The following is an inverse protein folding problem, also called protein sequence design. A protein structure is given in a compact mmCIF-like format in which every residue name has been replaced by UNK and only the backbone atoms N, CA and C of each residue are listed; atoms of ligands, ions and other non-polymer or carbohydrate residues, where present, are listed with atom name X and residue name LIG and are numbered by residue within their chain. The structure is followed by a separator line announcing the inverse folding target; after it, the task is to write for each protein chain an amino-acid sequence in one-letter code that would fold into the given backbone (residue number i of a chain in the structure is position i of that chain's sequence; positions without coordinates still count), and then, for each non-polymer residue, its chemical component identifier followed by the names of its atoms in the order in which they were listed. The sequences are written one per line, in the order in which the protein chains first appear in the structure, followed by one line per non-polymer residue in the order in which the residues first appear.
data_IF_122362765767
#
_entry.id   IF_122362765767
#
_cell.length_a   1.000
_cell.length_b   1.000
_cell.length_c   1.000
_cell.angle_alpha   90.00
_cell.angle_beta   90.00
_cell.angle_gamma   90.00
#
_symmetry.space_group_name_H-M   'P 1'
#
loop_
_entity.id
_entity.type
_entity.pdbx_description
1 polymer ?
#
# COMPACT_ATOMS: atom_id res chain seq x y z
N UNK A 1 18.74 -12.19 61.38
CA UNK A 1 17.93 -12.04 59.36
C UNK A 1 17.15 -11.13 59.57
N UNK A 2 17.06 -9.93 59.64
CA UNK A 2 16.69 -9.05 59.56
C UNK A 2 16.38 -9.04 57.82
N UNK A 3 15.89 -9.08 57.15
CA UNK A 3 15.16 -9.37 55.73
C UNK A 3 14.87 -7.35 55.77
N UNK A 4 15.50 -6.35 55.22
CA UNK A 4 15.27 -5.08 54.90
C UNK A 4 13.35 -5.25 54.95
N UNK A 5 12.49 -3.99 55.81
CA UNK A 5 11.16 -3.93 55.41
C UNK A 5 10.91 -3.51 53.85
N UNK A 6 11.86 -2.74 53.69
CA UNK A 6 11.92 -1.41 52.40
C UNK A 6 12.17 -2.68 51.38
N UNK A 7 13.24 -3.94 51.80
CA UNK A 7 13.46 -4.73 50.38
C UNK A 7 12.16 -5.67 49.67
N UNK A 8 11.04 -5.72 50.58
CA UNK A 8 9.84 -6.54 50.83
C UNK A 8 9.28 -5.51 50.02
N UNK A 9 8.87 -4.25 50.65
CA UNK A 9 7.79 -3.30 49.99
C UNK A 9 8.60 -3.27 48.25
N UNK A 10 9.59 -2.73 47.85
CA UNK A 10 10.34 -2.98 46.67
C UNK A 10 10.12 -3.92 45.78
N UNK A 11 10.01 -5.21 46.55
CA UNK A 11 9.46 -6.27 45.54
C UNK A 11 8.25 -6.42 45.44
N UNK A 12 7.52 -6.42 46.39
CA UNK A 12 5.72 -6.07 46.35
C UNK A 12 4.97 -5.05 45.28
N UNK A 13 6.02 -3.92 44.98
CA UNK A 13 5.70 -3.04 44.35
C UNK A 13 6.35 -3.62 42.32
N UNK A 14 7.63 -4.32 42.54
CA UNK A 14 8.02 -4.71 41.07
C UNK A 14 6.81 -5.95 40.65
N UNK A 15 6.26 -6.36 41.55
CA UNK A 15 5.12 -7.52 41.05
C UNK A 15 4.13 -6.93 40.49
N UNK A 16 3.89 -5.94 41.41
CA UNK A 16 2.86 -4.83 41.21
C UNK A 16 2.65 -3.99 39.73
N UNK A 17 4.05 -3.87 39.36
CA UNK A 17 4.45 -2.64 38.03
C UNK A 17 4.72 -3.90 37.10
N UNK A 18 4.91 -4.94 37.05
CA UNK A 18 5.17 -5.91 36.35
C UNK A 18 3.61 -6.38 35.72
N UNK A 19 2.65 -6.72 36.59
CA UNK A 19 1.28 -7.22 36.56
C UNK A 19 0.64 -6.25 35.57
N UNK A 20 1.36 -5.14 36.23
CA UNK A 20 0.18 -3.93 35.75
C UNK A 20 0.82 -3.30 33.79
N UNK A 21 2.27 -4.00 33.60
CA UNK A 21 2.97 -3.55 32.12
C UNK A 21 2.47 -4.88 31.46
N UNK A 22 1.89 -6.07 31.97
CA UNK A 22 1.38 -7.39 31.27
C UNK A 22 -0.10 -7.34 31.04
N UNK A 23 -0.44 -6.35 31.90
CA UNK A 23 -2.35 -6.07 31.52
C UNK A 23 -2.17 -5.20 30.63
N UNK A 24 -1.52 -3.77 31.27
CA UNK A 24 -1.09 -2.83 29.44
C UNK A 24 -0.78 -3.61 28.21
N UNK A 25 0.68 -4.00 27.89
CA UNK A 25 0.48 -5.42 26.85
C UNK A 25 -0.53 -5.89 26.04
N UNK A 26 -1.50 -6.70 27.13
CA UNK A 26 -2.95 -7.16 26.68
C UNK A 26 -4.11 -6.04 26.44
N UNK A 27 -3.61 -4.87 27.06
CA UNK A 27 -5.07 -4.37 26.92
C UNK A 27 -4.22 -3.32 25.57
N UNK A 28 -3.20 -2.98 24.86
CA UNK A 28 -2.61 -3.08 23.72
C UNK A 28 -3.05 -3.48 22.22
N UNK A 29 -3.38 -4.78 22.70
CA UNK A 29 -3.61 -5.65 21.45
C UNK A 29 -5.02 -5.56 21.38
N UNK A 30 -5.44 -4.76 22.50
CA UNK A 30 -6.88 -4.62 22.13
C UNK A 30 -7.59 -3.14 21.97
N UNK A 31 -6.52 -2.49 22.11
CA UNK A 31 -6.60 -1.19 22.41
C UNK A 31 -5.87 0.19 20.87
N UNK A 32 -4.53 -1.17 20.73
CA UNK A 32 -3.80 -0.37 19.49
C UNK A 32 -3.45 1.03 19.76
N UNK A 33 -3.06 1.28 20.88
CA UNK A 33 -2.49 2.54 21.26
C UNK A 33 -1.05 2.41 21.43
N UNK A 34 0.15 2.91 20.64
CA UNK A 34 1.17 2.77 20.34
C UNK A 34 2.20 3.57 21.76
N UNK A 35 1.80 4.18 22.52
CA UNK A 35 2.19 5.17 23.77
C UNK A 35 2.49 4.15 25.13
N UNK A 36 1.68 2.67 24.71
CA UNK A 36 1.92 1.70 25.71
C UNK A 36 3.91 1.14 25.99
N UNK A 37 4.30 0.86 25.04
CA UNK A 37 5.70 0.61 24.76
C UNK A 37 6.55 1.82 25.28
N UNK A 38 6.04 3.31 25.76
CA UNK A 38 6.90 3.74 26.88
C UNK A 38 6.86 3.51 27.97
N UNK A 39 5.45 2.69 28.38
CA UNK A 39 4.65 2.52 29.84
C UNK A 39 5.78 1.06 30.19
N UNK A 40 6.14 0.40 29.23
CA UNK A 40 7.06 -0.63 29.36
C UNK A 40 8.31 -0.94 29.37
N UNK A 41 9.20 0.33 28.24
CA UNK A 41 10.54 0.72 28.85
C UNK A 41 10.79 0.46 30.21
N UNK A 42 9.64 1.36 30.97
CA UNK A 42 10.22 1.77 31.92
C UNK A 42 10.35 0.61 33.33
N UNK A 43 9.44 -0.06 33.91
CA UNK A 43 9.91 -1.16 34.17
C UNK A 43 11.00 -1.92 33.98
N UNK A 44 11.43 -2.01 33.27
CA UNK A 44 12.80 -2.97 32.55
C UNK A 44 13.67 -1.68 33.02
N UNK A 45 13.60 -0.74 33.04
CA UNK A 45 15.43 0.26 33.01
C UNK A 45 14.98 0.16 34.39
N UNK A 46 14.07 0.20 35.47
CA UNK A 46 14.03 0.18 36.78
C UNK A 46 14.38 -1.18 37.60
N UNK A 47 13.88 -2.07 36.74
CA UNK A 47 14.63 -3.44 37.14
C UNK A 47 16.58 -3.68 37.23
N UNK A 48 16.22 -2.81 36.20
CA UNK A 48 17.93 -2.62 35.75
C UNK A 48 18.75 -1.74 37.05
N UNK A 49 17.85 -0.75 37.47
CA UNK A 49 18.56 0.21 37.94
C UNK A 49 18.13 -0.04 39.47
N UNK A 50 17.13 -0.76 39.91
CA UNK A 50 17.02 -1.43 41.14
C UNK A 50 18.21 -1.81 42.13
N UNK A 51 19.20 -2.03 42.39
CA UNK A 51 20.21 -2.41 43.33
C UNK A 51 20.38 -1.63 44.21
N UNK A 52 19.87 -0.11 43.70
CA UNK A 52 19.81 0.75 45.04
C UNK A 52 19.53 1.85 43.81
N UNK A 53 17.45 1.89 44.24
CA UNK A 53 17.12 3.18 43.34
C UNK A 53 17.31 4.17 44.42
N UNK A 54 17.56 5.72 43.59
CA UNK A 54 18.09 6.88 44.68
C UNK A 54 16.56 7.04 44.66
N UNK A 55 16.23 8.33 45.96
CA UNK A 55 14.70 8.50 46.32
C UNK A 55 14.07 9.28 44.91
N UNK A 56 14.72 9.90 44.06
CA UNK A 56 14.01 10.56 43.33
C UNK A 56 13.52 9.35 42.15
N UNK A 57 14.15 8.77 42.17
CA UNK A 57 13.85 7.38 40.75
C UNK A 57 11.77 7.36 41.06
N UNK A 58 11.20 6.46 41.91
CA UNK A 58 10.31 6.27 42.36
C UNK A 58 9.08 7.08 41.98
N UNK A 59 9.41 8.85 42.20
CA UNK A 59 8.34 9.71 41.89
C UNK A 59 8.23 10.18 40.71
N UNK A 60 9.74 9.90 39.85
CA UNK A 60 9.88 10.23 38.34
C UNK A 60 9.13 9.06 37.40
N UNK A 61 9.50 7.63 38.02
CA UNK A 61 8.64 6.63 37.11
C UNK A 61 6.97 7.32 37.60
N UNK A 62 6.78 7.22 38.36
CA UNK A 62 5.19 7.54 38.55
C UNK A 62 4.76 8.75 37.78
N UNK A 63 5.43 10.02 37.63
CA UNK A 63 5.05 10.36 36.65
C UNK A 63 4.66 10.59 35.57
N UNK A 64 6.40 9.48 35.14
CA UNK A 64 6.33 9.20 33.70
C UNK A 64 5.01 8.00 33.05
N UNK A 65 4.82 6.72 34.18
CA UNK A 65 3.77 6.27 34.27
C UNK A 65 1.68 7.12 34.02
N UNK A 66 1.66 8.61 35.12
CA UNK A 66 0.84 9.17 35.11
C UNK A 66 1.18 10.00 33.68
N UNK A 67 1.62 10.32 32.89
CA UNK A 67 1.88 11.07 31.78
C UNK A 67 1.83 10.24 30.59
N UNK A 68 1.83 8.49 30.31
CA UNK A 68 2.05 7.90 29.64
C UNK A 68 0.48 7.64 29.67
N UNK A 69 -0.25 7.19 31.04
CA UNK A 69 -1.57 6.84 31.28
C UNK A 69 -2.14 8.09 30.44
N UNK A 70 -1.92 9.25 30.91
CA UNK A 70 -2.56 10.51 29.81
C UNK A 70 -3.23 10.26 28.50
N UNK A 71 -1.39 10.17 27.94
CA UNK A 71 -1.60 9.60 26.38
C UNK A 71 -2.13 8.81 26.08
N UNK A 72 -2.33 7.57 26.72
CA UNK A 72 -3.22 6.00 26.19
C UNK A 72 -4.64 6.64 26.17
N UNK A 73 -5.31 7.52 27.15
CA UNK A 73 -6.70 7.94 27.50
C UNK A 73 -6.14 8.89 26.54
N UNK A 74 -5.85 10.04 26.06
CA UNK A 74 -5.97 11.13 25.42
C UNK A 74 -6.64 10.47 23.97
N UNK A 75 -5.70 9.48 23.69
CA UNK A 75 -5.53 8.81 22.04
C UNK A 75 -6.64 7.88 22.39
N UNK A 76 -7.21 7.26 22.49
CA UNK A 76 -8.69 6.55 22.87
C UNK A 76 -9.69 7.31 22.88
N UNK A 77 -9.62 8.41 23.58
CA UNK A 77 -10.80 9.56 23.66
C UNK A 77 -11.03 10.21 22.15
N UNK A 78 -9.94 10.50 21.53
CA UNK A 78 -9.63 11.50 20.53
C UNK A 78 -10.22 10.03 19.40
N UNK A 79 -10.20 9.22 19.15
CA UNK A 79 -10.18 8.06 18.16
C UNK A 79 -11.83 8.36 17.70
N UNK A 80 -13.01 9.06 18.40
CA UNK A 80 -14.23 8.64 17.75
C UNK A 80 -13.84 10.15 16.76
N UNK A 81 -13.45 11.42 17.17
CA UNK A 81 -13.02 12.39 16.66
C UNK A 81 -12.59 12.65 15.43
N UNK A 82 -11.71 11.91 15.07
CA UNK A 82 -10.44 11.92 14.22
C UNK A 82 -10.40 10.35 13.12
N UNK A 83 -11.22 9.34 13.46
CA UNK A 83 -11.58 8.03 12.85
C UNK A 83 -12.74 8.33 11.44
N UNK A 84 -13.72 9.93 12.11
CA UNK A 84 -14.97 10.20 11.13
C UNK A 84 -14.11 10.22 9.99
N UNK A 85 -13.02 10.79 9.58
CA UNK A 85 -12.44 11.84 8.14
C UNK A 85 -11.71 10.43 7.96
N UNK A 86 -11.99 10.08 7.07
CA UNK A 86 -10.87 9.66 5.91
C UNK A 86 -10.31 10.43 5.25
N UNK A 87 -9.01 10.33 5.64
CA UNK A 87 -8.38 10.92 4.65
C UNK A 87 -7.05 10.20 4.45
N UNK A 88 -6.14 10.62 3.27
CA UNK A 88 -5.27 9.58 2.62
C UNK A 88 -4.42 8.85 3.86
N UNK A 89 -4.22 9.60 4.67
CA UNK A 89 -3.70 8.97 6.18
C UNK A 89 -4.74 8.15 7.10
N UNK A 90 -5.98 8.57 6.89
CA UNK A 90 -6.65 7.48 7.92
C UNK A 90 -6.66 5.96 7.10
N UNK A 91 -6.60 5.64 6.27
CA UNK A 91 -7.16 4.58 5.68
C UNK A 91 -6.06 3.44 5.98
N UNK A 92 -4.43 3.95 6.73
CA UNK A 92 -4.05 3.39 6.80
C UNK A 92 -3.82 3.08 8.46
N UNK A 93 -4.65 3.50 9.36
CA UNK A 93 -4.77 3.22 10.53
C UNK A 93 -5.80 1.79 10.50
N UNK A 94 -6.34 1.77 9.35
CA UNK A 94 -6.80 0.15 9.43
C UNK A 94 -6.17 -0.93 9.10
N UNK A 95 -4.74 -0.52 8.54
CA UNK A 95 -3.84 -1.51 8.00
C UNK A 95 -3.25 -2.05 9.32
N UNK A 96 -3.04 -3.45 9.20
CA UNK A 96 -2.48 -4.37 10.06
C UNK A 96 -1.30 -5.18 9.96
N UNK A 97 -0.54 -5.50 10.38
CA UNK A 97 0.68 -6.81 10.06
C UNK A 97 0.19 -8.04 10.45
N UNK A 98 0.29 -8.74 9.45
CA UNK A 98 -0.54 -10.21 9.01
C UNK A 98 0.50 -11.36 9.80
N UNK A 99 -0.05 -12.03 10.18
CA UNK A 99 0.73 -13.25 11.33
C UNK A 99 0.65 -14.55 10.49
N UNK A 100 1.54 -15.44 9.69
CA UNK A 100 3.13 -15.33 10.04
C UNK A 100 4.27 -14.32 9.78
N UNK A 101 3.30 -13.94 8.47
CA UNK A 101 4.93 -12.60 8.23
C UNK A 101 4.39 -11.55 8.72
N UNK A 102 4.84 -10.47 9.46
CA UNK A 102 4.40 -9.75 10.38
C UNK A 102 4.87 -8.26 9.11
N UNK A 103 5.80 -8.34 8.05
CA UNK A 103 6.06 -7.53 7.12
C UNK A 103 5.02 -7.44 5.93
N UNK A 104 3.89 -7.99 5.91
CA UNK A 104 3.09 -8.02 4.68
C UNK A 104 1.86 -7.04 5.54
N UNK A 105 1.48 -6.07 5.58
CA UNK A 105 0.41 -5.63 5.89
C UNK A 105 -1.08 -5.47 5.37
N UNK A 106 -2.04 -5.75 5.82
CA UNK A 106 -3.38 -5.57 5.52
C UNK A 106 -4.51 -4.46 6.17
N UNK A 107 -5.26 -4.10 5.12
CA UNK A 107 -6.07 -3.71 5.91
C UNK A 107 -7.06 -4.71 7.39
N UNK A 108 -7.87 -3.97 8.26
CA UNK A 108 -9.02 -4.87 8.61
C UNK A 108 -9.56 -5.20 8.11
N UNK A 109 -9.97 -6.77 8.56
CA UNK A 109 -11.35 -7.20 8.28
C UNK A 109 -12.98 -6.67 8.30
N UNK A 110 -13.53 -6.68 6.77
CA UNK A 110 -14.98 -6.63 7.24
C UNK A 110 -15.17 -4.70 6.93
N UNK A 111 -14.19 -3.95 7.32
CA UNK A 111 -14.23 -2.29 6.80
C UNK A 111 -15.55 -2.45 5.93
N UNK A 112 -16.60 -1.63 6.26
CA UNK A 112 -17.70 -0.74 5.47
C UNK A 112 -17.31 1.03 5.86
N UNK A 113 -16.68 1.51 5.06
CA UNK A 113 -16.10 2.89 5.52
C UNK A 113 -16.76 3.61 3.93
N UNK A 114 -17.55 4.76 4.62
CA UNK A 114 -17.89 5.71 3.26
C UNK A 114 -17.52 6.85 3.16
N UNK A 115 -16.78 8.04 2.97
CA UNK A 115 -16.66 9.46 3.21
C UNK A 115 -15.92 9.95 2.46
N UNK A 116 -15.46 11.38 2.39
CA UNK A 116 -14.76 11.90 1.45
C UNK A 116 -13.25 11.67 1.46
N UNK A 117 -12.90 11.48 0.07
CA UNK A 117 -11.09 11.55 0.18
C UNK A 117 -10.93 12.43 -0.75
N UNK A 118 -9.91 12.88 -0.81
CA UNK A 118 -8.86 14.00 -1.65
C UNK A 118 -7.38 13.11 -2.26
N UNK A 119 -6.74 13.44 -2.93
CA UNK A 119 -5.73 13.10 -3.44
C UNK A 119 -4.15 13.09 -2.46
N UNK A 120 -4.13 12.25 -2.39
CA UNK A 120 -2.10 11.71 -1.67
C UNK A 120 -1.46 13.38 -1.56
N UNK A 121 -1.45 13.86 -3.38
CA UNK A 121 -0.27 14.65 -3.55
C UNK A 121 -0.79 16.35 -2.90
N UNK A 122 -2.38 16.14 -3.00
CA UNK A 122 -2.73 16.97 -2.57
C UNK A 122 -3.04 17.41 -0.77
N UNK A 123 -2.93 16.55 -0.36
CA UNK A 123 -2.76 16.36 1.14
C UNK A 123 -1.00 16.34 1.29
N UNK A 124 -0.65 16.15 0.66
CA UNK A 124 1.03 15.82 1.34
C UNK A 124 1.55 17.67 1.10
N UNK A 125 0.65 18.12 -0.20
CA UNK A 125 1.05 19.77 -0.61
C UNK A 125 0.35 20.60 0.73
N UNK A 126 -0.83 20.21 0.89
CA UNK A 126 -1.68 21.02 2.02
C UNK A 126 -2.50 21.73 1.82
N UNK A 127 -2.32 22.51 0.38
CA UNK A 127 -3.07 23.19 -0.29
C UNK A 127 -4.87 23.29 -0.30
N UNK A 128 -5.52 23.58 0.07
CA UNK A 128 -6.97 23.47 0.00
C UNK A 128 -7.51 23.25 -1.25
N UNK A 129 -7.30 24.25 -1.96
CA UNK A 129 -7.12 24.44 -3.50
C UNK A 129 -7.06 23.32 -4.60
N UNK A 130 -6.23 22.83 -4.15
CA UNK A 130 -5.70 21.84 -5.07
C UNK A 130 -6.54 20.36 -4.72
N UNK A 131 -7.24 20.44 -3.68
CA UNK A 131 -7.61 18.64 -3.36
C UNK A 131 -9.05 18.70 -4.44
N UNK A 132 -9.07 17.96 -4.73
CA UNK A 132 -10.45 16.64 -5.85
C UNK A 132 -11.33 16.33 -4.88
N UNK A 133 -12.10 16.64 -4.11
CA UNK A 133 -12.73 15.55 -3.12
C UNK A 133 -13.78 14.70 -3.84
N UNK A 134 -13.82 13.85 -3.36
CA UNK A 134 -14.82 12.52 -3.78
C UNK A 134 -15.32 11.59 -2.88
N UNK A 135 -16.69 11.14 -2.43
CA UNK A 135 -17.26 10.30 -2.11
C UNK A 135 -16.41 8.63 -2.62
N UNK A 136 -16.13 8.56 -1.45
CA UNK A 136 -15.29 6.84 -1.14
C UNK A 136 -16.32 6.05 -0.65
N UNK A 137 -16.72 4.45 -1.09
CA UNK A 137 -16.74 3.34 -0.20
C UNK A 137 -15.92 2.80 -0.82
N UNK A 138 -15.06 1.94 0.70
CA UNK A 138 -14.24 0.88 1.20
C UNK A 138 -14.52 -0.22 1.75
N UNK A 139 -14.55 -1.37 0.77
CA UNK A 139 -14.58 -2.31 1.66
C UNK A 139 -14.03 -3.71 1.65
N UNK A 140 -13.70 -4.11 2.84
CA UNK A 140 -12.93 -5.08 2.77
C UNK A 140 -13.30 -6.67 3.26
N UNK A 141 -13.32 -7.59 2.66
CA UNK A 141 -13.35 -9.09 2.80
C UNK A 141 -12.45 -9.20 4.31
N UNK A 142 -13.08 -10.92 4.71
CA UNK A 142 -12.52 -11.14 5.73
C UNK A 142 -10.78 -11.41 5.86
N UNK A 143 -10.20 -11.04 4.89
CA UNK A 143 -8.63 -10.80 4.97
C UNK A 143 -8.04 -9.60 5.07
N UNK A 144 -8.99 -8.83 5.13
CA UNK A 144 -8.71 -7.46 4.40
C UNK A 144 -8.24 -7.00 3.68
N UNK A 145 -8.62 -7.64 2.59
CA UNK A 145 -8.45 -7.15 0.93
C UNK A 145 -9.73 -6.47 -0.08
N UNK A 146 -9.82 -5.88 -0.70
CA UNK A 146 -10.72 -4.34 -1.04
C UNK A 146 -11.61 -5.67 -2.27
N UNK A 147 -12.36 -6.08 -1.52
CA UNK A 147 -13.31 -7.14 -2.02
C UNK A 147 -14.93 -6.80 -1.79
N UNK A 148 -15.90 -6.28 -2.01
CA UNK A 148 -17.03 -6.46 -1.11
C UNK A 148 -17.45 -7.77 -1.58
N UNK A 149 -17.38 -8.75 -2.36
CA UNK A 149 -17.76 -10.10 -2.46
C UNK A 149 -17.05 -11.15 -3.03
N UNK A 150 -16.69 -12.03 -1.88
CA UNK A 150 -15.60 -12.85 -2.51
C UNK A 150 -16.19 -13.74 -2.84
N UNK A 151 -15.89 -14.82 -4.54
CA UNK A 151 -16.77 -15.54 -5.12
C UNK A 151 -16.19 -16.80 -4.54
N UNK A 152 -17.42 -17.68 -4.75
CA UNK A 152 -17.24 -19.03 -4.41
C UNK A 152 -16.68 -20.07 -5.20
N UNK A 153 -16.20 -19.23 -6.01
CA UNK A 153 -15.13 -19.77 -7.55
C UNK A 153 -13.97 -18.72 -8.08
N UNK A 154 -12.68 -18.46 -8.32
CA UNK A 154 -12.14 -17.65 -8.76
C UNK A 154 -11.99 -17.55 -10.16
N UNK A 155 -12.25 -17.17 -11.32
CA UNK A 155 -11.86 -16.83 -12.51
C UNK A 155 -10.77 -16.10 -12.85
N UNK A 156 -10.06 -15.12 -12.02
CA UNK A 156 -9.32 -14.29 -12.35
C UNK A 156 -8.92 -13.43 -11.04
N UNK A 157 -7.76 -13.06 -10.70
CA UNK A 157 -6.88 -12.64 -9.26
C UNK A 157 -6.35 -11.42 -9.89
N UNK A 158 -6.61 -10.57 -9.42
CA UNK A 158 -6.23 -9.01 -9.57
C UNK A 158 -5.17 -9.07 -8.72
N UNK A 159 -3.80 -9.21 -8.51
CA UNK A 159 -2.67 -9.21 -7.80
C UNK A 159 -1.83 -7.06 -8.01
N UNK A 160 -1.36 -6.52 -7.20
CA UNK A 160 -0.47 -5.53 -7.60
C UNK A 160 -0.72 -4.81 -6.29
N UNK A 161 -0.51 -3.48 -6.47
CA UNK A 161 -0.38 -2.67 -5.28
C UNK A 161 -1.38 -1.45 -5.06
N UNK A 162 -1.31 -0.19 -4.75
CA UNK A 162 -2.24 0.52 -4.43
C UNK A 162 -2.93 0.60 -5.52
N UNK A 163 -2.57 0.56 -7.11
CA UNK A 163 -3.83 0.91 -8.03
C UNK A 163 -4.48 -0.04 -8.40
N UNK A 164 -3.42 -1.48 -7.96
CA UNK A 164 -4.33 -2.91 -7.81
C UNK A 164 -5.79 -2.55 -6.91
N UNK A 165 -5.48 -2.08 -5.46
CA UNK A 165 -5.92 -2.33 -5.20
C UNK A 165 -7.44 -1.17 -4.74
N UNK A 166 -6.92 -0.21 -5.92
CA UNK A 166 -8.14 1.16 -6.58
C UNK A 166 -8.05 2.21 -4.95
N UNK A 167 -6.71 2.52 -4.82
CA UNK A 167 -6.64 3.58 -4.22
C UNK A 167 -6.97 4.71 -4.44
N UNK A 168 -8.04 5.73 -3.77
CA UNK A 168 -8.81 7.02 -3.65
C UNK A 168 -9.65 6.44 -5.16
N UNK A 169 -10.34 5.24 -5.37
CA UNK A 169 -11.65 5.45 -6.31
C UNK A 169 -12.64 4.36 -4.97
N UNK A 170 -13.62 4.87 -5.74
CA UNK A 170 -15.15 3.95 -4.45
C UNK A 170 -15.34 2.33 -5.20
N UNK A 171 -15.70 1.74 -4.31
CA UNK A 171 -15.63 0.75 -4.28
C UNK A 171 -16.08 0.15 -5.82
N UNK A 172 -17.35 0.46 -6.09
CA UNK A 172 -17.80 0.18 -7.57
C UNK A 172 -17.47 0.41 -8.91
N UNK A 173 -16.53 1.50 -8.44
CA UNK A 173 -15.73 1.96 -9.91
C UNK A 173 -14.07 1.10 -9.81
N UNK A 174 -13.53 0.40 -8.95
CA UNK A 174 -12.07 -0.16 -9.41
C UNK A 174 -12.62 -1.28 -10.24
N UNK A 175 -11.15 -1.81 -10.98
CA UNK A 175 -11.20 -2.32 -12.38
C UNK A 175 -11.77 -4.39 -12.05
N UNK A 176 -10.90 -4.29 -10.67
CA UNK A 176 -11.63 -5.89 -10.14
C UNK A 176 -13.06 -5.84 -10.20
N UNK A 177 -13.93 -4.61 -9.62
CA UNK A 177 -15.43 -5.05 -8.94
C UNK A 177 -16.53 -4.67 -10.58
N UNK A 178 -15.44 -3.88 -11.30
CA UNK A 178 -15.98 -3.73 -12.82
C UNK A 178 -16.48 -5.10 -13.57
N UNK A 179 -14.82 -5.56 -13.21
CA UNK A 179 -15.21 -6.72 -13.84
C UNK A 179 -15.84 -8.21 -13.23
N UNK A 180 -15.92 -8.23 -11.85
CA UNK A 180 -16.90 -8.59 -11.61
C UNK A 180 -18.46 -8.79 -12.07
N UNK A 181 -18.73 -7.11 -11.97
CA UNK A 181 -19.82 -7.25 -12.59
C UNK A 181 -20.50 -7.66 -14.06
N UNK A 182 -19.42 -7.92 -14.86
CA UNK A 182 -19.63 -8.79 -16.09
C UNK A 182 -19.64 -9.59 -16.17
N UNK A 183 -19.45 -10.04 -14.87
CA UNK A 183 -19.46 -12.11 -15.13
C UNK A 183 -18.57 -12.57 -14.91
N UNK A 184 -17.15 -12.06 -14.64
CA UNK A 184 -15.68 -12.74 -14.60
C UNK A 184 -15.73 -12.42 -12.69
N UNK A 185 -15.73 -13.71 -12.14
CA UNK A 185 -15.17 -13.90 -10.77
C UNK A 185 -14.28 -13.56 -10.18
N UNK A 186 -13.81 -11.94 -10.11
CA UNK A 186 -12.46 -11.72 -9.75
C UNK A 186 -12.41 -11.61 -8.18
N UNK A 187 -11.12 -11.80 -7.73
CA UNK A 187 -10.50 -11.37 -6.31
C UNK A 187 -9.49 -10.17 -6.42
N UNK A 188 -9.92 -9.55 -6.08
CA UNK A 188 -8.89 -8.25 -5.62
C UNK A 188 -7.46 -8.80 -4.80
N UNK A 189 -6.91 -9.11 -4.87
CA UNK A 189 -5.52 -8.96 -4.05
C UNK A 189 -4.69 -7.84 -4.37
N UNK A 190 -4.54 -6.61 -4.62
CA UNK A 190 -3.98 -5.31 -4.52
C UNK A 190 -3.73 -5.15 -2.73
N UNK A 191 -2.35 -4.43 -2.61
CA UNK A 191 -2.47 -4.05 -1.40
C UNK A 191 -1.10 -2.80 -1.90
N UNK A 192 -1.11 -1.96 -1.19
CA UNK A 192 0.44 -0.80 -1.36
C UNK A 192 1.58 -1.64 -0.67
N UNK A 193 2.37 -1.50 -1.97
CA UNK A 193 3.82 -2.58 -1.57
C UNK A 193 4.45 -2.64 -3.15
N UNK A 194 5.62 -3.28 -3.10
CA UNK A 194 6.19 -3.85 -4.60
C UNK A 194 6.07 -5.03 -4.44
N UNK A 195 6.51 -5.66 -5.64
CA UNK A 195 6.50 -6.73 -6.33
C UNK A 195 6.53 -8.17 -5.67
N UNK A 196 7.54 -8.20 -4.63
CA UNK A 196 7.75 -8.69 -3.42
C UNK A 196 6.68 -9.00 -2.59
N UNK A 197 6.20 -8.25 -2.15
CA UNK A 197 5.22 -8.28 -0.99
C UNK A 197 3.55 -8.55 -1.63
N UNK A 198 3.30 -8.65 -2.86
CA UNK A 198 2.51 -8.68 -3.88
C UNK A 198 2.78 -10.43 -3.60
N UNK A 199 4.19 -10.93 -4.39
CA UNK A 199 4.14 -12.22 -4.33
C UNK A 199 3.92 -13.53 -3.47
N UNK A 200 4.31 -12.45 -1.42
CA UNK A 200 3.95 -12.99 -0.71
C UNK A 200 3.05 -13.34 -0.22
N UNK A 201 2.02 -12.07 -0.73
CA UNK A 201 0.28 -11.83 -0.44
C UNK A 201 -0.30 -12.86 -1.60
N UNK A 202 0.32 -13.24 -2.48
CA UNK A 202 -0.09 -14.30 -3.48
C UNK A 202 -0.45 -15.77 -3.00
N UNK A 203 1.37 -16.07 -2.30
CA UNK A 203 1.48 -17.34 -1.66
C UNK A 203 0.82 -17.28 -0.43
N UNK A 204 0.70 -16.38 0.30
CA UNK A 204 -0.27 -16.73 2.05
C UNK A 204 -1.20 -16.71 1.71
N UNK A 205 -2.32 -16.03 0.38
CA UNK A 205 -3.70 -16.39 0.43
C UNK A 205 -3.89 -17.58 -0.29
N UNK A 206 -3.55 -18.18 -1.30
CA UNK A 206 -3.65 -19.12 -1.81
C UNK A 206 -4.31 -20.17 -1.35
N UNK A 207 -3.99 -20.93 -0.24
CA UNK A 207 -4.63 -21.88 0.48
C UNK A 207 -6.27 -21.95 0.96
N UNK A 208 -6.47 -20.39 0.67
CA UNK A 208 -7.93 -20.33 1.44
C UNK A 208 -9.05 -19.78 -0.13
N UNK A 209 -7.99 -19.33 -1.35
CA UNK A 209 -9.08 -19.00 -2.23
C UNK A 209 -9.29 -20.23 -3.80
N UNK A 210 -10.53 -20.36 -3.48
CA UNK A 210 -11.06 -21.38 -4.06
C UNK A 210 -10.34 -20.75 -5.63
N UNK A 211 -10.07 -21.07 -6.27
CA UNK A 211 -9.20 -20.62 -7.71
C UNK A 211 -9.53 -21.59 -8.52
N UNK A 212 -10.34 -21.35 -9.90
CA UNK A 212 -10.47 -22.44 -10.78
C UNK A 212 -8.77 -22.86 -11.44
N UNK A 213 -9.04 -24.25 -12.34
CA UNK A 213 -7.75 -24.68 -12.72
C UNK A 213 -7.54 -23.88 -14.05
N UNK A 214 -6.64 -23.29 -14.48
CA UNK A 214 -6.33 -22.29 -15.83
C UNK A 214 -6.90 -20.80 -15.79
N UNK A 215 -6.76 -20.52 -14.32
CA UNK A 215 -7.66 -19.17 -13.80
C UNK A 215 -6.17 -18.24 -14.14
N UNK A 216 -6.74 -17.05 -14.55
CA UNK A 216 -6.01 -15.75 -14.87
C UNK A 216 -5.57 -14.93 -13.33
N UNK A 217 -4.67 -14.71 -13.52
CA UNK A 217 -3.42 -13.54 -12.72
C UNK A 217 -3.15 -12.80 -13.71
N UNK A 218 -4.02 -11.80 -13.21
CA UNK A 218 -3.06 -10.34 -14.01
C UNK A 218 -2.46 -9.68 -12.79
N UNK A 219 -1.33 -9.49 -12.80
CA UNK A 219 -0.12 -8.72 -11.99
C UNK A 219 0.18 -7.28 -12.53
N UNK A 220 -0.68 -6.71 -11.92
CA UNK A 220 -0.04 -5.14 -12.39
C UNK A 220 0.82 -4.86 -11.44
N UNK A 221 2.14 -4.06 -12.19
CA UNK A 221 3.02 -3.50 -11.83
C UNK A 221 3.36 -1.87 -12.70
N UNK A 222 3.56 -0.78 -11.29
CA UNK A 222 3.56 0.32 -11.64
C UNK A 222 5.29 0.84 -12.01
N UNK A 223 5.76 1.82 -12.75
CA UNK A 223 6.80 1.70 -13.01
C UNK A 223 7.11 3.27 -12.19
N UNK A 224 6.31 3.58 -11.39
CA UNK A 224 6.60 5.16 -10.62
C UNK A 224 7.45 4.50 -8.83
N UNK A 225 6.81 3.59 -8.83
CA UNK A 225 7.80 3.44 -7.37
C UNK A 225 7.88 1.83 -7.15
N UNK A 226 7.59 0.66 -7.82
CA UNK A 226 7.85 -0.65 -8.10
C UNK A 226 9.14 -1.13 -7.53
N UNK A 227 9.82 -0.55 -8.48
CA UNK A 227 11.35 -0.50 -8.17
C UNK A 227 11.80 -0.52 -6.70
N UNK A 228 11.73 0.96 -6.71
CA UNK A 228 12.10 1.49 -5.45
C UNK A 228 11.51 0.61 -3.98
N UNK A 229 9.80 0.43 -4.24
CA UNK A 229 9.68 -0.62 -3.04
C UNK A 229 10.23 -1.94 -3.17
N UNK A 230 10.42 -2.46 -3.67
CA UNK A 230 10.95 -4.18 -4.43
C UNK A 230 12.34 -4.09 -3.32
N UNK A 231 12.95 -3.21 -3.02
CA UNK A 231 13.78 -3.45 -1.79
C UNK A 231 13.73 -3.59 -0.12
N UNK A 232 11.96 -4.21 -0.36
CA UNK A 232 11.27 -4.65 0.58
C UNK A 232 12.32 -5.65 1.49
N UNK A 233 11.90 -5.57 3.11
CA UNK A 233 12.64 -6.04 4.41
C UNK A 233 12.69 -7.67 4.15
N UNK A 234 12.06 -8.56 3.32
CA UNK A 234 11.76 -9.39 3.30
C UNK A 234 12.66 -10.60 3.21
N UNK A 235 13.41 -10.18 2.44
CA UNK A 235 14.79 -11.44 2.04
C UNK A 235 15.72 -11.55 3.37
N UNK A 236 15.15 -10.88 4.28
CA UNK A 236 16.02 -11.47 5.49
C UNK A 236 15.54 -12.37 6.38
N UNK A 237 14.22 -12.98 6.07
CA UNK A 237 13.57 -13.98 6.77
C UNK A 237 14.34 -15.31 7.14
N UNK A 238 15.16 -15.32 6.47
CA UNK A 238 15.87 -16.76 6.64
C UNK A 238 16.65 -16.59 8.07
N UNK A 239 16.43 -15.14 9.09
CA UNK A 239 17.01 -15.13 10.05
C UNK A 239 16.35 -15.40 11.13
N UNK A 240 16.74 -16.12 11.92
CA UNK A 240 16.46 -16.65 13.25
C UNK A 240 15.06 -15.96 13.91
N UNK A 241 14.12 -17.20 14.45
CA UNK A 241 12.96 -16.84 15.07
C UNK A 241 12.73 -15.72 15.66
N UNK A 242 13.50 -15.71 16.96
CA UNK A 242 13.96 -14.70 18.02
C UNK A 242 14.26 -13.59 17.91
N UNK A 243 14.48 -13.11 16.69
CA UNK A 243 14.99 -11.74 15.98
C UNK A 243 13.88 -11.03 14.99
N UNK A 244 13.22 -12.18 14.39
CA UNK A 244 11.87 -11.52 13.61
C UNK A 244 10.85 -11.26 14.86
N UNK A 245 10.77 -12.10 16.03
CA UNK A 245 9.30 -11.08 16.60
C UNK A 245 9.94 -10.36 17.40
N UNK A 246 11.35 -10.18 17.80
CA UNK A 246 11.44 -8.80 18.44
C UNK A 246 11.20 -7.31 17.35
N UNK A 247 11.86 -7.21 16.14
CA UNK A 247 11.88 -6.88 15.26
C UNK A 247 9.77 -6.84 14.91
N UNK A 248 9.21 -7.95 14.28
CA UNK A 248 8.02 -7.68 14.45
C UNK A 248 6.94 -6.80 15.86
N UNK A 249 7.30 -6.84 17.03
CA UNK A 249 6.73 -6.29 18.29
C UNK A 249 7.17 -4.99 17.60
N UNK A 250 8.40 -4.14 17.67
CA UNK A 250 8.91 -3.21 17.25
C UNK A 250 8.10 -2.18 16.08
N UNK A 251 8.55 -3.27 15.44
CA UNK A 251 7.24 -2.58 13.51
C UNK A 251 5.95 -2.25 14.05
N UNK A 252 5.50 -3.20 15.15
CA UNK A 252 4.00 -3.05 15.58
C UNK A 252 3.64 -1.93 16.34
N UNK A 253 4.59 -1.31 17.34
CA UNK A 253 4.81 -0.63 18.16
C UNK A 253 4.68 0.71 17.45
N UNK A 254 5.91 0.69 16.48
CA UNK A 254 6.33 1.80 15.14
C UNK A 254 4.25 2.06 15.09
N UNK A 255 3.98 1.14 14.18
CA UNK A 255 3.13 1.05 13.41
C UNK A 255 1.58 1.55 14.20
N UNK A 256 1.58 1.30 15.88
CA UNK A 256 0.37 1.68 16.84
C UNK A 256 0.73 3.07 17.09
N UNK A 257 2.10 3.55 17.09
CA UNK A 257 2.51 5.01 17.21
C UNK A 257 2.00 5.89 16.27
N UNK A 258 1.99 5.61 14.94
CA UNK A 258 2.29 5.95 13.69
C UNK A 258 0.54 6.57 13.64
N UNK A 259 -0.65 5.55 14.06
CA UNK A 259 -1.87 5.67 14.07
C UNK A 259 -2.25 5.93 15.04
N UNK A 260 -1.94 6.41 16.15
CA UNK A 260 -2.39 7.13 17.43
C UNK A 260 -3.02 8.40 16.58
N UNK A 261 -4.14 8.84 17.35
CA UNK A 261 -4.87 10.31 16.74
C UNK A 261 -3.81 11.35 17.32
N UNK A 262 -3.74 11.07 18.82
CA UNK A 262 -2.69 12.13 19.14
C UNK A 262 -1.28 12.32 18.80
N UNK A 263 -0.95 11.47 17.94
CA UNK A 263 0.13 11.75 17.52
C UNK A 263 -0.07 12.40 16.41
N UNK A 264 -0.57 12.31 15.52
CA UNK A 264 -1.30 12.62 14.38
C UNK A 264 -1.48 14.22 15.04
N UNK A 265 -2.45 14.52 15.95
CA UNK A 265 -2.82 16.24 16.10
C UNK A 265 -1.44 16.42 16.75
N UNK A 266 -0.22 15.62 17.65
CA UNK A 266 0.90 17.01 17.88
C UNK A 266 1.82 16.86 16.83
N UNK A 267 1.57 16.07 15.48
CA UNK A 267 2.49 15.83 14.03
C UNK A 267 1.89 17.45 13.85
N UNK A 268 0.80 17.09 13.43
CA UNK A 268 -0.12 18.27 12.58
C UNK A 268 -0.15 19.94 13.35
N UNK A 269 -0.01 19.90 14.57
CA UNK A 269 0.27 21.48 15.14
C UNK A 269 1.45 21.35 15.01
N UNK A 270 2.52 20.59 15.14
CA UNK A 270 4.71 20.59 14.99
C UNK A 270 4.85 21.09 13.79
N UNK A 271 4.02 20.65 12.43
CA UNK A 271 4.22 20.72 11.19
C UNK A 271 3.39 21.96 10.31
N UNK A 272 2.23 22.12 10.77
CA UNK A 272 1.77 23.57 10.61
C UNK A 272 2.66 24.89 10.57
N UNK A 273 3.84 24.79 11.25
CA UNK A 273 4.70 26.06 11.32
C UNK A 273 5.75 25.78 10.08
N UNK A 274 5.45 24.65 9.57
CA UNK A 274 6.89 24.36 8.49
C UNK A 274 6.07 24.18 7.93
N UNK A 275 5.07 25.21 6.55
CA UNK A 275 5.28 25.66 5.26
C UNK A 275 6.69 25.15 4.16
N UNK A 276 7.22 23.99 4.55
CA UNK A 276 8.49 23.30 3.39
C UNK A 276 7.11 23.21 2.34
N UNK A 277 7.17 24.18 1.45
CA UNK A 277 6.74 23.59 0.27
C UNK A 277 6.96 22.17 -0.55
N UNK A 278 6.46 21.58 -0.35
CA UNK A 278 6.25 19.90 -0.43
C UNK A 278 7.34 19.93 -1.56
N UNK A 279 8.62 20.07 -1.44
CA UNK A 279 9.61 19.77 -2.61
C UNK A 279 9.52 18.35 -3.04
N UNK A 280 9.09 17.85 -4.12
CA UNK A 280 8.78 16.77 -4.70
C UNK A 280 7.61 16.78 -5.62
N UNK A 281 6.80 17.43 -5.30
CA UNK A 281 5.60 17.53 -6.52
C UNK A 281 5.67 19.04 -7.46
N UNK A 282 5.06 18.29 -8.43
CA UNK A 282 5.11 19.39 -9.57
C UNK A 282 3.45 19.77 -10.03
N UNK A 283 3.18 21.28 -10.25
CA UNK A 283 2.10 21.28 -10.26
C UNK A 283 2.38 22.19 -12.05
N UNK A 284 1.33 21.61 -12.56
CA UNK A 284 0.95 22.19 -13.96
C UNK A 284 -0.72 22.60 -14.03
N UNK A 285 -0.96 23.71 -14.64
CA UNK A 285 -2.42 24.01 -15.08
C UNK A 285 -2.94 22.74 -16.54
N UNK A 286 -4.22 22.74 -16.77
CA UNK A 286 -4.58 22.01 -17.54
C UNK A 286 -5.13 23.52 -18.50
N UNK A 287 -5.74 23.17 -19.28
CA UNK A 287 -6.05 23.80 -20.53
C UNK A 287 -7.68 24.72 -19.57
N UNK A 288 -8.52 23.98 -19.11
CA UNK A 288 -9.60 24.45 -18.11
C UNK A 288 -9.16 25.47 -16.74
N UNK A 289 -7.89 25.72 -16.89
CA UNK A 289 -7.43 25.86 -15.74
C UNK A 289 -7.32 25.57 -14.43
N UNK A 290 -7.82 24.07 -14.24
CA UNK A 290 -7.69 23.28 -13.03
C UNK A 290 -6.50 23.02 -13.20
N UNK A 291 -5.49 22.85 -11.51
CA UNK A 291 -4.43 22.51 -11.39
C UNK A 291 -4.19 20.73 -11.43
N UNK A 292 -3.08 20.34 -11.86
CA UNK A 292 -2.69 18.71 -12.01
C UNK A 292 -1.60 18.52 -11.14
N UNK A 293 -1.12 18.00 -10.49
CA UNK A 293 0.19 17.63 -9.52
C UNK A 293 0.54 16.19 -9.92
N UNK A 294 1.75 16.41 -9.62
CA UNK A 294 2.82 15.49 -10.37
C UNK A 294 3.63 15.00 -9.28
N UNK A 295 3.94 13.41 -8.76
CA UNK A 295 4.73 13.16 -8.22
C UNK A 295 6.49 12.86 -8.87
N UNK A 296 7.51 13.85 -8.27
CA UNK A 296 8.63 14.30 -9.11
C UNK A 296 9.32 12.60 -8.78
N UNK A 297 9.14 12.25 -8.02
CA UNK A 297 10.43 10.91 -7.71
C UNK A 297 9.10 9.54 -8.50
N UNK A 298 7.96 9.94 -8.72
CA UNK A 298 8.27 8.77 -9.91
C UNK A 298 8.35 9.00 -11.35
N UNK A 299 8.34 10.44 -11.60
CA UNK A 299 8.64 10.94 -13.07
C UNK A 299 10.30 11.21 -13.34
N UNK A 300 11.00 10.73 -12.58
CA UNK A 300 12.59 10.10 -12.44
C UNK A 300 12.86 9.23 -13.41
N UNK A 301 12.18 7.99 -12.94
CA UNK A 301 12.07 6.25 -13.35
C UNK A 301 11.71 6.49 -15.07
N UNK A 302 11.04 7.11 -15.55
CA UNK A 302 10.55 7.44 -16.43
C UNK A 302 11.20 8.04 -17.55
N UNK A 303 12.27 8.62 -17.06
CA UNK A 303 13.50 9.61 -17.85
C UNK A 303 14.18 8.95 -18.05
N UNK A 304 14.87 7.45 -17.08
CA UNK A 304 15.70 7.04 -16.96
C UNK A 304 16.19 5.85 -18.33
N UNK A 305 17.28 5.85 -19.10
CA UNK A 305 17.60 4.76 -20.16
C UNK A 305 17.36 3.27 -19.34
N UNK A 306 17.50 2.46 -20.49
CA UNK A 306 16.79 1.17 -19.71
C UNK A 306 18.27 0.33 -19.07
N UNK A 307 19.73 0.61 -19.50
CA UNK A 307 20.77 0.09 -18.85
C UNK A 307 20.96 0.58 -17.13
N UNK A 308 20.58 2.16 -17.27
CA UNK A 308 20.62 2.82 -15.76
C UNK A 308 19.49 2.12 -14.91
N UNK A 309 18.45 1.42 -15.19
CA UNK A 309 17.23 0.91 -14.42
C UNK A 309 18.02 -0.67 -14.30
N UNK A 310 18.28 -1.22 -14.81
CA UNK A 310 19.14 -2.54 -15.36
C UNK A 310 19.88 -2.52 -13.91
N UNK A 311 20.30 -1.50 -13.55
CA UNK A 311 22.05 -1.13 -12.73
C UNK A 311 21.43 -1.08 -11.23
N UNK A 312 19.87 -0.44 -11.16
CA UNK A 312 19.60 -0.49 -9.98
C UNK A 312 19.75 -1.67 -8.58
N UNK A 313 20.32 -1.53 -8.09
CA UNK A 313 20.38 -2.68 -6.71
C UNK A 313 19.39 -4.01 -6.88
N UNK A 314 17.84 -2.89 -6.57
CA UNK A 314 16.19 -3.46 -6.76
C UNK A 314 16.74 -4.44 -7.78
N UNK A 315 17.07 -3.96 -9.00
CA UNK A 315 16.53 -4.66 -10.41
C UNK A 315 16.81 -6.54 -10.40
N UNK A 316 17.97 -6.76 -9.87
CA UNK A 316 18.33 -8.04 -9.19
C UNK A 316 16.88 -8.69 -8.77
N UNK A 317 16.60 -7.86 -7.20
CA UNK A 317 15.30 -8.46 -6.69
C UNK A 317 14.33 -8.61 -7.53
N UNK A 318 14.08 -7.65 -8.14
CA UNK A 318 12.72 -8.29 -9.10
C UNK A 318 12.59 -9.18 -10.35
N UNK A 319 13.75 -9.33 -10.51
CA UNK A 319 14.04 -10.44 -11.56
C UNK A 319 13.67 -11.79 -10.58
N UNK A 320 14.73 -12.04 -9.52
CA UNK A 320 14.56 -12.82 -8.11
C UNK A 320 12.52 -12.81 -7.93
N UNK A 321 12.03 -11.98 -7.81
CA UNK A 321 10.79 -12.13 -7.49
C UNK A 321 10.07 -12.79 -9.07
N UNK A 322 10.00 -12.48 -9.74
CA UNK A 322 9.55 -13.04 -10.51
C UNK A 322 9.94 -14.59 -11.33
N UNK A 323 10.99 -14.99 -10.81
CA UNK A 323 11.44 -16.38 -10.93
C UNK A 323 10.82 -17.16 -9.84
N UNK A 324 10.40 -16.69 -8.34
CA UNK A 324 9.75 -16.88 -7.45
C UNK A 324 7.91 -17.11 -7.46
N UNK A 325 8.00 -15.96 -8.35
CA UNK A 325 5.91 -15.79 -8.60
C UNK A 325 6.12 -17.27 -9.96
N UNK A 326 6.83 -17.32 -11.32
CA UNK A 326 6.81 -18.28 -11.88
C UNK A 326 6.45 -19.87 -11.54
N UNK A 327 7.82 -20.05 -10.69
CA UNK A 327 7.89 -21.58 -9.95
C UNK A 327 6.66 -21.78 -9.37
N UNK A 328 5.69 -20.63 -8.45
CA UNK A 328 4.64 -20.22 -7.42
C UNK A 328 3.27 -21.00 -8.65
N UNK A 329 3.32 -20.09 -9.52
CA UNK A 329 2.58 -20.66 -10.62
C UNK A 329 2.35 -21.43 -11.52
N UNK A 330 3.38 -21.85 -11.60
CA UNK A 330 3.18 -23.34 -11.90
C UNK A 330 3.18 -24.50 -11.33
N UNK A 331 3.25 -24.26 -10.61
CA UNK A 331 2.55 -25.29 -9.33
C UNK A 331 1.36 -25.39 -9.28
N UNK A 332 0.53 -24.25 -9.25
CA UNK A 332 -0.77 -24.29 -9.39
C UNK A 332 -1.52 -24.28 -10.39
N UNK A 333 -0.97 -24.17 -11.30
CA UNK A 333 -2.22 -24.08 -12.44
C UNK A 333 -2.39 -23.19 -13.00
N UNK A 334 -2.27 -21.45 -12.96
CA UNK A 334 -2.43 -20.66 -12.89
C UNK A 334 -1.72 -19.73 -14.15
N UNK A 335 -2.58 -19.12 -15.10
CA UNK A 335 -1.94 -18.54 -16.32
C UNK A 335 -1.68 -16.97 -15.90
N UNK A 336 -0.48 -16.76 -15.57
CA UNK A 336 -0.30 -15.27 -15.53
C UNK A 336 0.02 -14.29 -16.56
N UNK A 337 -0.83 -12.74 -16.05
CA UNK A 337 -0.22 -11.98 -17.48
C UNK A 337 0.38 -10.73 -16.52
N UNK A 338 1.30 -10.16 -16.95
CA UNK A 338 1.62 -9.10 -16.17
C UNK A 338 1.62 -7.83 -17.13
N UNK A 339 0.80 -6.96 -16.37
CA UNK A 339 0.59 -5.35 -17.21
C UNK A 339 1.22 -4.54 -16.44
N UNK A 340 2.22 -3.84 -17.25
CA UNK A 340 3.16 -2.48 -16.50
C UNK A 340 2.30 -1.43 -16.62
N UNK A 341 2.33 -0.78 -15.79
CA UNK A 341 1.14 0.63 -15.53
C UNK A 341 2.25 1.77 -15.58
N UNK A 342 2.26 2.56 -16.53
CA UNK A 342 3.11 3.82 -16.62
C UNK A 342 2.72 4.90 -15.62
N UNK A 343 3.45 6.03 -15.63
CA UNK A 343 3.05 7.14 -14.20
C UNK A 343 1.99 7.93 -15.14
N UNK A 344 1.65 8.88 -14.08
CA UNK A 344 0.20 9.61 -14.54
C UNK A 344 1.48 10.57 -15.74
N UNK A 345 2.58 10.57 -14.97
CA UNK A 345 3.14 11.77 -16.28
C UNK A 345 3.84 11.19 -17.83
N UNK A 346 4.15 9.89 -17.75
CA UNK A 346 3.83 9.61 -19.19
C UNK A 346 2.59 9.33 -20.31
N UNK A 347 1.58 9.64 -19.43
CA UNK A 347 0.41 9.60 -20.23
C UNK A 347 -0.27 11.40 -20.12
N UNK A 348 0.16 12.27 -19.49
CA UNK A 348 0.16 13.61 -19.31
C UNK A 348 1.46 14.47 -19.86
N UNK A 349 2.30 14.04 -20.75
CA UNK A 349 3.61 14.38 -20.52
C UNK A 349 3.52 16.12 -21.15
N UNK A 350 2.73 16.04 -22.28
CA UNK A 350 2.44 17.16 -22.68
C UNK A 350 1.66 18.23 -21.45
N UNK A 351 1.38 17.81 -20.34
CA UNK A 351 0.78 19.00 -19.59
C UNK A 351 2.53 18.56 -18.87
N UNK A 352 2.91 18.29 -18.84
CA UNK A 352 4.15 18.30 -17.86
C UNK A 352 5.17 19.30 -18.10
N UNK A 353 5.49 19.35 -19.17
CA UNK A 353 6.65 20.07 -20.20
C UNK A 353 5.57 21.53 -20.77
N UNK A 354 4.28 21.91 -19.88
CA UNK A 354 3.95 22.62 -20.66
C UNK A 354 3.95 23.09 -22.24
N UNK A 355 3.31 21.88 -23.32
CA UNK A 355 3.09 21.60 -24.07
C UNK A 355 1.92 22.55 -24.75
N UNK A 356 1.63 23.30 -25.97
CA UNK A 356 0.54 23.99 -26.46
C UNK A 356 -0.23 22.85 -27.41
N UNK A 357 0.38 21.28 -27.93
CA UNK A 357 0.04 20.33 -28.65
C UNK A 357 0.25 19.56 -28.08
N UNK A 358 -0.28 17.88 -28.00
CA UNK A 358 -0.20 16.83 -27.36
C UNK A 358 0.37 16.22 -28.41
N UNK A 359 1.77 15.83 -27.99
CA UNK A 359 2.97 14.89 -28.79
C UNK A 359 2.29 13.39 -28.97
N UNK A 360 2.57 12.62 -30.22
CA UNK A 360 2.19 11.51 -29.96
C UNK A 360 3.78 10.32 -29.03
N UNK A 361 3.15 10.11 -28.25
CA UNK A 361 4.19 9.77 -27.04
C UNK A 361 3.82 8.39 -26.64
N UNK A 362 3.71 7.42 -27.49
CA UNK A 362 3.55 6.24 -26.96
C UNK A 362 4.65 5.19 -27.08
N UNK A 363 6.01 5.76 -27.43
CA UNK A 363 6.95 4.96 -27.18
C UNK A 363 6.87 3.88 -25.84
N UNK A 364 7.71 2.83 -25.22
CA UNK A 364 7.63 2.76 -23.93
C UNK A 364 8.53 3.74 -23.26
N UNK A 365 8.94 3.81 -21.69
CA UNK A 365 9.77 4.17 -21.16
C UNK A 365 10.88 2.89 -20.93
N UNK A 366 12.25 3.65 -20.41
CA UNK A 366 13.29 2.73 -20.11
C UNK A 366 13.23 1.31 -19.11
N UNK A 367 11.79 2.43 -18.34
CA UNK A 367 11.83 1.61 -17.17
C UNK A 367 10.39 0.34 -17.40
N UNK A 368 10.03 0.42 -18.30
CA UNK A 368 9.00 -0.13 -18.35
C UNK A 368 9.71 -1.41 -19.32
N UNK A 369 10.50 -1.20 -20.42
CA UNK A 369 11.44 -1.78 -21.34
C UNK A 369 12.27 -3.18 -20.16
N UNK A 370 12.79 -2.49 -19.22
CA UNK A 370 13.69 -2.95 -18.09
C UNK A 370 12.40 -3.90 -17.63
N UNK A 371 11.38 -3.24 -17.17
CA UNK A 371 10.51 -4.44 -16.69
C UNK A 371 10.19 -5.75 -17.07
N UNK A 372 9.61 -5.21 -18.70
CA UNK A 372 9.53 -6.25 -19.61
C UNK A 372 10.22 -7.07 -19.71
N UNK A 373 11.45 -6.80 -20.28
CA UNK A 373 12.56 -7.60 -20.28
C UNK A 373 12.62 -8.46 -19.42
N UNK A 374 12.74 -8.45 -17.86
CA UNK A 374 12.94 -9.11 -16.61
C UNK A 374 11.63 -10.17 -16.91
N UNK A 375 10.68 -9.51 -17.02
CA UNK A 375 9.49 -10.45 -16.54
C UNK A 375 9.57 -11.90 -18.10
N UNK A 376 9.81 -11.39 -19.33
CA UNK A 376 9.54 -12.12 -20.51
C UNK A 376 10.52 -12.90 -20.00
N UNK A 377 11.93 -12.89 -19.34
CA UNK A 377 12.62 -13.59 -19.19
C UNK A 377 12.26 -14.69 -17.98
N UNK A 378 11.45 -14.49 -17.34
CA UNK A 378 10.66 -14.99 -16.29
C UNK A 378 9.75 -15.99 -16.97
N UNK A 379 9.62 -16.16 -18.07
CA UNK A 379 8.42 -16.77 -19.35
C UNK A 379 7.19 -16.70 -18.38
N UNK A 380 7.10 -15.06 -18.56
CA UNK A 380 5.51 -14.26 -18.26
C UNK A 380 5.38 -13.60 -19.59
N UNK A 381 3.63 -13.32 -19.79
CA UNK A 381 3.37 -12.76 -21.11
C UNK A 381 3.37 -11.28 -20.34
N UNK A 382 4.07 -10.32 -21.00
CA UNK A 382 4.04 -8.75 -20.36
C UNK A 382 3.87 -7.86 -21.25
N UNK A 383 2.69 -7.11 -20.92
CA UNK A 383 2.10 -6.05 -21.69
C UNK A 383 2.36 -4.27 -21.00
N UNK A 384 3.16 -3.65 -22.07
CA UNK A 384 3.54 -2.32 -21.45
C UNK A 384 1.86 -1.63 -21.92
N UNK A 385 1.55 -1.23 -21.03
CA UNK A 385 -0.05 -0.56 -20.95
C UNK A 385 -0.26 0.98 -21.61
N UNK A 386 1.41 1.54 -21.25
CA UNK A 386 1.02 3.06 -22.21
C UNK A 386 0.82 3.04 -23.39
N UNK A 387 1.13 2.31 -24.15
CA UNK A 387 0.35 2.86 -25.64
C UNK A 387 -1.05 2.63 -25.44
N UNK A 388 -2.00 1.54 -24.73
CA UNK A 388 -3.17 1.67 -25.09
C UNK A 388 -3.90 3.01 -23.85
N UNK A 389 -3.10 2.99 -22.98
CA UNK A 389 -3.91 4.22 -22.04
C UNK A 389 -3.38 5.57 -22.35
N UNK A 390 -2.60 5.72 -23.50
CA UNK A 390 -2.41 6.98 -23.61
C UNK A 390 -3.30 7.24 -25.00
N UNK A 391 -3.78 5.92 -26.02
CA UNK A 391 -5.14 6.40 -26.68
C UNK A 391 -6.13 6.44 -26.21
N UNK A 392 -6.46 5.60 -25.13
CA UNK A 392 -7.72 5.87 -24.27
C UNK A 392 -7.70 7.45 -23.67
N UNK A 393 -6.34 8.26 -22.98
CA UNK A 393 -6.88 9.16 -22.35
C UNK A 393 -7.10 10.59 -23.07
N UNK A 394 -6.31 10.65 -24.38
CA UNK A 394 -6.00 11.06 -25.46
C UNK A 394 -7.63 11.33 -25.91
N UNK A 395 -8.12 10.22 -26.54
CA UNK A 395 -9.77 10.34 -26.61
C UNK A 395 -10.43 10.22 -25.63
N UNK A 396 -10.34 10.30 -24.79
CA UNK A 396 -11.16 10.55 -23.60
C UNK A 396 -11.05 12.37 -22.56
N UNK A 397 -9.71 12.80 -22.96
CA UNK A 397 -9.50 13.90 -22.25
C UNK A 397 -10.14 15.10 -23.74
N UNK A 398 -9.96 14.70 -24.89
CA UNK A 398 -10.70 15.22 -26.45
C UNK A 398 -12.16 15.47 -26.44
N UNK A 399 -12.97 14.25 -25.66
CA UNK A 399 -14.19 14.49 -25.95
C UNK A 399 -14.98 15.02 -25.11
N UNK A 400 -14.32 14.66 -23.46
CA UNK A 400 -14.99 15.40 -22.39
C UNK A 400 -14.34 15.89 -21.20
N UNK A 401 -12.65 16.04 -21.74
CA UNK A 401 -12.16 17.03 -20.78
C UNK A 401 -11.35 16.20 -19.48
N UNK A 402 -12.01 14.72 -19.44
CA UNK A 402 -11.96 14.04 -18.27
C UNK A 402 -10.31 13.20 -18.46
N UNK A 403 -10.06 12.45 -17.37
CA UNK A 403 -8.18 11.99 -17.29
C UNK A 403 -8.76 10.66 -16.53
N UNK A 404 -7.48 9.76 -16.89
CA UNK A 404 -7.72 8.22 -16.04
C UNK A 404 -7.31 8.54 -14.81
N UNK A 405 -6.50 9.71 -14.62
CA UNK A 405 -5.75 9.86 -13.24
C UNK A 405 -6.07 10.75 -12.17
N UNK A 406 -6.88 10.93 -11.34
CA UNK A 406 -7.14 11.87 -10.40
C UNK A 406 -6.37 13.12 -10.46
N UNK A 407 -6.76 14.34 -10.56
CA UNK A 407 -5.44 15.16 -10.69
C UNK A 407 -4.85 15.80 -9.22
N UNK A 408 -5.11 15.62 -8.46
CA UNK A 408 -5.02 15.63 -6.80
C UNK A 408 -3.83 14.30 -6.39
N UNK A 409 -3.84 12.80 -7.42
CA UNK A 409 -3.55 11.86 -6.52
C UNK A 409 -2.27 10.93 -7.28
N UNK A 410 -1.45 9.95 -7.15
CA UNK A 410 -0.80 9.04 -8.13
C UNK A 410 -1.10 8.36 -8.81
N UNK A 411 -2.43 7.94 -8.03
CA UNK A 411 -3.03 6.83 -8.66
C UNK A 411 -4.21 6.94 -9.42
N UNK A 412 -4.62 6.07 -10.06
CA UNK A 412 -6.07 5.81 -11.45
C UNK A 412 -7.23 6.55 -10.97
N UNK A 413 -7.78 7.36 -11.54
CA UNK A 413 -9.33 7.66 -11.51
C UNK A 413 -10.22 6.65 -11.72
N UNK A 414 -12.06 6.86 -11.89
CA UNK A 414 -12.76 5.70 -12.16
C UNK A 414 -12.48 5.39 -13.72
N UNK A 415 -12.44 6.38 -14.75
CA UNK A 415 -11.91 6.20 -15.74
C UNK A 415 -10.88 5.30 -16.21
N UNK A 416 -9.96 5.51 -15.23
CA UNK A 416 -8.70 4.69 -15.74
C UNK A 416 -8.86 3.57 -15.41
N UNK A 417 -9.45 3.02 -13.96
CA UNK A 417 -10.23 1.49 -13.61
C UNK A 417 -10.86 0.83 -14.84
N UNK A 418 -11.76 1.69 -15.23
CA UNK A 418 -13.15 1.65 -16.10
C UNK A 418 -12.07 0.94 -17.58
N UNK A 419 -10.98 1.96 -17.93
CA UNK A 419 -9.76 1.15 -19.28
C UNK A 419 -9.22 0.50 -18.75
N UNK A 420 -8.48 -0.21 -17.75
CA UNK A 420 -8.12 -1.43 -17.55
C UNK A 420 -8.69 -2.72 -17.09
N UNK A 421 -10.19 -2.42 -17.10
CA UNK A 421 -11.30 -3.45 -16.69
C UNK A 421 -11.48 -3.94 -18.55
N UNK A 422 -11.75 -3.29 -19.45
CA UNK A 422 -12.31 -3.20 -20.57
C UNK A 422 -11.03 -4.15 -21.41
N UNK A 423 -10.02 -3.58 -21.15
CA UNK A 423 -8.38 -4.22 -21.16
C UNK A 423 -8.60 -5.47 -21.25
N UNK A 424 -8.44 -5.79 -19.97
CA UNK A 424 -8.57 -7.73 -19.48
C UNK A 424 -10.17 -8.25 -19.61
N UNK A 425 -10.72 -7.15 -20.40
CA UNK A 425 -11.66 -8.29 -20.61
C UNK A 425 -11.38 -8.96 -22.33
N UNK A 426 -11.35 -7.66 -23.13
CA UNK A 426 -10.79 -8.11 -24.76
C UNK A 426 -9.83 -8.99 -24.88
N UNK A 427 -8.90 -8.63 -23.31
CA UNK A 427 -7.21 -9.83 -23.50
C UNK A 427 -7.93 -11.25 -22.87
N UNK A 428 -8.94 -11.51 -22.34
CA UNK A 428 -9.37 -12.64 -21.64
C UNK A 428 -10.60 -13.67 -23.06
N UNK A 429 -11.23 -12.58 -23.53
CA UNK A 429 -11.55 -12.95 -24.96
C UNK A 429 -10.95 -13.60 -26.25
N UNK A 430 -10.11 -12.50 -26.47
CA UNK A 430 -8.55 -13.40 -27.15
C UNK A 430 -8.46 -13.92 -26.69
N UNK A 431 -8.15 -14.72 -25.36
CA UNK A 431 -7.32 -15.73 -24.98
C UNK A 431 -8.04 -17.25 -25.20
N UNK A 432 -9.52 -16.89 -24.67
CA UNK A 432 -10.81 -17.79 -24.70
C UNK A 432 -11.02 -18.18 -26.82
N UNK A 433 -10.75 -17.51 -27.34
CA UNK A 433 -11.09 -17.38 -28.51
C UNK A 433 -9.58 -18.23 -29.62
N UNK A 434 -8.68 -17.82 -29.29
CA UNK A 434 -7.02 -18.86 -29.14
C UNK A 434 -7.40 -20.16 -29.29
N UNK A 435 -7.92 -20.31 -27.99
CA UNK A 435 -8.01 -21.85 -28.00
C UNK A 435 -8.89 -22.53 -28.66
N UNK A 436 -9.83 -21.93 -29.01
CA UNK A 436 -10.85 -22.63 -30.04
C UNK A 436 -10.58 -23.11 -31.31
N UNK A 437 -9.60 -21.63 -32.16
CA UNK A 437 -8.40 -21.84 -32.84
C UNK A 437 -7.17 -22.49 -32.44
N UNK A 438 -7.05 -23.74 -33.20
CA UNK A 438 -5.65 -24.44 -33.38
C UNK A 438 -4.86 -23.83 -34.26
N UNK A 439 -3.73 -22.89 -34.48
CA UNK A 439 -3.07 -22.52 -34.96
C UNK A 439 -3.71 -20.94 -35.76
N UNK A 440 -3.66 -20.26 -35.15
CA UNK A 440 -3.42 -18.69 -35.84
C UNK A 440 -2.24 -17.84 -35.46
N UNK A 441 -1.61 -17.55 -36.39
CA UNK A 441 0.00 -16.84 -35.96
C UNK A 441 -0.68 -15.84 -35.36
N UNK A 442 0.30 -14.80 -34.54
CA UNK A 442 0.90 -13.84 -33.73
C UNK A 442 -0.89 -12.54 -34.31
N UNK A 443 -0.96 -12.09 -32.97
CA UNK A 443 -2.24 -11.46 -33.11
C UNK A 443 -1.69 -10.11 -33.30
N UNK A 444 -2.27 -9.35 -34.32
CA UNK A 444 -1.60 -8.37 -35.42
C UNK A 444 -1.16 -6.85 -33.88
N UNK A 445 -0.07 -6.92 -34.35
CA UNK A 445 0.44 -5.94 -33.71
C UNK A 445 -0.37 -4.34 -33.68
N UNK A 446 -0.99 -3.95 -32.83
CA UNK A 446 -1.94 -2.96 -32.65
C UNK A 446 -0.93 -1.33 -32.57
#
# INVERSE_FOLDING_TARGET
MAIDLNQRRTRCWFGAMSLASTGLLYAEGVLKSGWFEVALLLPILFFILSRKPPAFLLPTVMAIMAVSLTLVISDIALRPFLERRLNYTALNLYSHSHPPLPIVARWDSHLDLVDELYGDLAAVHGNPALQERRRIVFRTDEAGFRNEKVPDQIDLIALGDSNTAGWGTSQERIFSELLQRQGIRTYNLGYPGGPYDEYINFAIEWPRLKVKPQALLVWTLYVGNDLDDEGGKVWELDKLPWQTSFKQWLVRCRTYRNRSPLNRLINNILTRSSHRLSKGITIRNLPDGKAMLFLDTHEVWSRKPQSVVEGHPNFAKLKRTFAAMRELTQKRDVQVIVLILPTKGDIYRWIVESRTTVPEDRAPTGVAEAMRGACEQAGFRCIDMKPYLYDVALRLYQSSGKLLWWRDDTHLGEDGHEAIARFVMDLREAMVGAKLVPNVPHPPQL
#
